data_IF_690752814368
#
_entry.id   IF_690752814368
#
_cell.length_a   1.000
_cell.length_b   1.000
_cell.length_c   1.000
_cell.angle_alpha   90.00
_cell.angle_beta   90.00
_cell.angle_gamma   90.00
#
_symmetry.space_group_name_H-M   'P 1'
#
loop_
_entity.id
_entity.type
_entity.pdbx_description
1 polymer ?
#
# COMPACT_ATOMS: atom_id res chain seq x y z
N UNK A 1 -53.40 -4.18 6.42
CA UNK A 1 -54.33 -5.70 5.40
C UNK A 1 -52.67 -6.21 4.56
N UNK A 2 -52.92 -7.47 5.01
CA UNK A 2 -53.45 -8.67 5.12
C UNK A 2 -52.59 -9.43 4.16
N UNK A 3 -52.03 -10.94 4.02
CA UNK A 3 -51.73 -12.08 5.25
C UNK A 3 -50.76 -12.98 5.05
N UNK A 4 -50.92 -13.68 5.64
CA UNK A 4 -49.59 -15.15 5.83
C UNK A 4 -50.44 -16.19 4.94
N UNK A 5 -49.13 -16.95 4.53
CA UNK A 5 -49.78 -18.32 4.17
C UNK A 5 -48.38 -19.25 3.93
N UNK A 6 -48.92 -19.57 5.35
CA UNK A 6 -47.86 -21.02 5.16
C UNK A 6 -48.77 -22.49 5.32
N UNK A 7 -47.68 -23.50 4.57
CA UNK A 7 -48.93 -24.67 5.09
C UNK A 7 -47.70 -25.91 4.72
N UNK A 8 -47.91 -26.54 5.47
CA UNK A 8 -46.78 -27.96 5.89
C UNK A 8 -47.35 -28.86 4.92
N UNK A 9 -46.56 -29.98 4.27
CA UNK A 9 -47.16 -30.69 3.20
C UNK A 9 -46.15 -32.60 4.33
N UNK A 10 -46.78 -33.18 5.38
CA UNK A 10 -45.89 -33.89 5.53
C UNK A 10 -46.73 -35.06 4.95
N UNK A 11 -46.33 -36.26 4.29
CA UNK A 11 -46.27 -37.64 3.90
C UNK A 11 -44.87 -38.57 3.99
N UNK A 12 -45.71 -39.82 4.53
CA UNK A 12 -44.46 -40.95 5.19
C UNK A 12 -44.14 -42.19 4.36
N UNK A 13 -43.26 -42.75 4.30
CA UNK A 13 -43.50 -44.02 4.01
C UNK A 13 -43.10 -44.98 2.86
N UNK A 14 -41.79 -45.67 2.83
CA UNK A 14 -41.60 -46.59 1.70
C UNK A 14 -40.03 -46.75 1.68
N UNK A 15 -39.22 -47.90 2.45
CA UNK A 15 -38.90 -49.13 2.18
C UNK A 15 -38.13 -49.79 1.50
N UNK A 16 -36.93 -50.07 1.60
CA UNK A 16 -36.17 -50.96 1.11
C UNK A 16 -35.03 -51.36 0.06
N UNK A 17 -33.83 -51.41 -0.66
CA UNK A 17 -32.98 -51.73 -1.34
C UNK A 17 -31.57 -52.23 -1.16
N UNK A 18 -31.34 -53.19 -0.66
CA UNK A 18 -29.83 -53.76 -0.73
C UNK A 18 -29.01 -53.79 -1.86
N UNK A 19 -27.83 -53.31 -1.61
CA UNK A 19 -26.78 -53.09 -2.66
C UNK A 19 -25.34 -53.12 -2.78
N UNK A 20 -24.68 -54.21 -2.94
CA UNK A 20 -23.54 -54.01 -2.60
C UNK A 20 -22.76 -53.68 -3.40
N UNK A 21 -22.02 -52.95 -3.24
CA UNK A 21 -20.68 -52.32 -4.43
C UNK A 21 -19.61 -51.96 -3.92
N UNK A 22 -18.70 -52.65 -3.11
CA UNK A 22 -17.20 -52.42 -2.77
C UNK A 22 -16.36 -51.78 -4.13
N UNK A 23 -16.12 -50.90 -3.94
CA UNK A 23 -14.94 -50.58 -4.99
C UNK A 23 -13.93 -49.35 -3.98
N UNK A 24 -12.91 -49.79 -3.15
CA UNK A 24 -11.70 -49.50 -2.86
C UNK A 24 -10.98 -49.34 -4.20
N UNK A 25 -10.74 -47.52 -4.09
CA UNK A 25 -9.47 -47.40 -5.48
C UNK A 25 -8.87 -45.83 -5.01
N UNK A 26 -8.14 -45.94 -4.51
CA UNK A 26 -6.73 -44.87 -5.02
C UNK A 26 -6.95 -43.13 -4.61
N UNK A 27 -6.33 -43.43 -3.41
CA UNK A 27 -5.20 -41.92 -3.17
C UNK A 27 -5.57 -41.21 -3.97
N UNK A 28 -5.73 -39.92 -4.05
CA UNK A 28 -5.63 -38.37 -4.93
C UNK A 28 -5.48 -37.32 -3.62
N UNK A 29 -4.40 -37.45 -3.09
CA UNK A 29 -4.16 -36.08 -2.34
C UNK A 29 -4.09 -34.46 -3.55
N UNK A 30 -4.63 -34.07 -4.07
CA UNK A 30 -5.18 -32.97 -4.59
C UNK A 30 -3.91 -31.87 -3.76
N UNK A 31 -2.92 -32.37 -3.30
CA UNK A 31 -2.26 -31.01 -2.52
C UNK A 31 -2.32 -30.32 -4.01
N UNK A 32 -2.71 -29.09 -4.36
CA UNK A 32 -3.04 -27.50 -4.59
C UNK A 32 -1.48 -27.30 -3.86
N UNK A 33 -0.66 -27.42 -4.92
CA UNK A 33 0.56 -26.56 -5.07
C UNK A 33 -0.26 -25.02 -4.91
N UNK A 34 -0.34 -24.34 -3.94
CA UNK A 34 -0.59 -23.04 -3.53
C UNK A 34 1.00 -22.54 -4.42
N UNK A 35 1.21 -21.84 -5.31
CA UNK A 35 2.04 -20.99 -6.13
C UNK A 35 2.17 -19.87 -4.92
N UNK A 36 2.94 -20.11 -3.85
CA UNK A 36 3.81 -18.86 -3.26
C UNK A 36 3.73 -18.28 -4.12
N UNK A 37 2.66 -17.56 -4.12
CA UNK A 37 2.58 -15.77 -4.44
C UNK A 37 4.30 -14.58 -4.45
N UNK A 38 4.96 -15.21 -5.50
CA UNK A 38 6.38 -14.64 -5.34
C UNK A 38 5.83 -13.34 -4.58
N UNK A 39 6.35 -12.78 -3.15
CA UNK A 39 6.94 -12.16 -2.74
C UNK A 39 6.84 -10.61 -3.91
N UNK A 40 6.17 -9.97 -3.70
CA UNK A 40 6.55 -8.53 -4.74
C UNK A 40 7.24 -7.37 -3.77
N UNK A 41 8.41 -7.68 -4.25
CA UNK A 41 9.83 -7.31 -3.15
C UNK A 41 9.56 -6.08 -4.03
N UNK A 42 9.88 -4.67 -3.53
CA UNK A 42 9.66 -3.42 -3.55
C UNK A 42 11.05 -3.29 -4.47
N UNK A 43 10.71 -2.23 -5.08
CA UNK A 43 11.87 -2.21 -6.64
C UNK A 43 12.25 -0.72 -5.53
N UNK A 44 12.20 -0.44 -4.78
CA UNK A 44 12.67 0.75 -4.01
C UNK A 44 13.57 0.17 -3.21
N UNK A 45 14.75 0.01 -2.23
CA UNK A 45 15.36 -0.25 -1.36
C UNK A 45 16.16 1.21 -0.16
N UNK A 46 14.92 0.82 0.49
CA UNK A 46 14.61 2.06 1.20
C UNK A 46 15.70 2.44 2.59
N UNK A 47 16.44 1.02 3.06
CA UNK A 47 17.52 1.04 3.53
C UNK A 47 19.10 1.55 3.30
N UNK A 48 19.13 1.93 2.09
CA UNK A 48 19.91 2.93 1.75
C UNK A 48 20.09 4.61 2.24
N UNK A 49 18.60 4.86 2.76
CA UNK A 49 18.46 6.12 2.81
C UNK A 49 18.00 6.64 4.42
N UNK A 50 18.16 5.07 5.11
CA UNK A 50 17.86 5.66 6.55
C UNK A 50 19.18 6.00 6.99
N UNK A 51 18.96 7.30 8.30
CA UNK A 51 19.38 8.59 8.74
C UNK A 51 19.72 9.64 7.85
N UNK A 52 19.25 8.99 6.50
CA UNK A 52 19.72 10.55 5.65
C UNK A 52 18.09 11.54 5.78
N UNK A 53 18.46 12.62 5.22
CA UNK A 53 17.25 13.54 4.75
C UNK A 53 16.87 13.70 3.33
N UNK A 54 15.67 13.18 3.34
CA UNK A 54 14.85 12.65 2.27
C UNK A 54 13.70 13.83 2.15
N UNK A 55 13.40 14.36 1.15
CA UNK A 55 12.09 14.92 0.13
C UNK A 55 11.07 13.75 -0.05
N UNK A 56 9.51 14.50 0.39
CA UNK A 56 8.39 13.64 0.38
C UNK A 56 7.53 14.32 -0.02
N UNK A 57 6.49 13.91 -1.33
CA UNK A 57 5.18 14.32 -2.06
C UNK A 57 4.16 13.73 -1.63
N UNK A 58 3.28 14.65 -0.90
CA UNK A 58 2.06 13.71 -0.78
C UNK A 58 1.01 14.19 -2.15
N UNK A 59 0.21 12.85 -2.08
CA UNK A 59 -0.88 13.39 -2.70
C UNK A 59 -1.73 14.39 -2.45
N UNK A 60 -2.28 15.60 -3.14
CA UNK A 60 -2.45 17.29 -2.47
C UNK A 60 -1.57 18.20 -2.55
N UNK A 61 -0.13 17.72 -2.89
CA UNK A 61 0.28 19.06 -2.86
C UNK A 61 1.40 18.85 -1.77
N UNK A 62 0.94 18.59 -0.99
CA UNK A 62 1.52 18.31 0.70
C UNK A 62 3.29 17.85 0.51
N UNK A 63 4.14 18.66 0.87
CA UNK A 63 5.49 18.53 0.77
C UNK A 63 6.27 18.16 2.05
N UNK A 64 7.39 17.42 2.07
CA UNK A 64 7.59 17.66 3.90
C UNK A 64 9.03 16.64 3.23
N UNK A 65 10.09 17.63 4.28
CA UNK A 65 11.51 17.21 4.62
C UNK A 65 11.79 16.62 5.76
N UNK A 66 12.35 15.39 6.25
CA UNK A 66 12.68 14.62 7.01
C UNK A 66 14.21 13.72 6.92
N UNK A 67 14.48 13.16 8.33
CA UNK A 67 15.17 12.39 7.95
C UNK A 67 14.54 11.00 8.74
N UNK A 68 14.98 9.75 7.29
CA UNK A 68 14.69 8.33 7.83
C UNK A 68 14.67 7.88 8.65
N UNK A 69 14.38 7.40 9.58
CA UNK A 69 14.27 6.69 10.61
C UNK A 69 13.95 4.95 10.73
N UNK A 70 12.80 4.77 9.65
CA UNK A 70 12.17 3.85 9.45
C UNK A 70 11.57 3.58 8.87
N UNK A 71 11.04 2.52 8.04
CA UNK A 71 10.11 1.82 7.07
C UNK A 71 9.19 0.13 6.79
N UNK A 72 8.81 0.49 6.44
CA UNK A 72 7.47 -0.95 6.36
C UNK A 72 7.49 -1.31 4.65
N UNK A 73 6.77 -2.55 4.60
CA UNK A 73 6.78 -3.23 3.62
C UNK A 73 5.72 -2.29 2.62
N UNK A 74 4.68 -1.41 3.36
CA UNK A 74 3.71 -0.89 2.59
C UNK A 74 3.92 0.92 2.27
N UNK A 75 5.50 0.90 2.47
CA UNK A 75 6.35 2.48 2.19
C UNK A 75 5.28 3.22 3.40
N UNK A 76 4.66 3.08 4.24
CA UNK A 76 4.98 4.13 5.67
C UNK A 76 6.53 4.12 6.04
N UNK A 77 6.56 5.47 6.53
CA UNK A 77 7.79 6.17 6.85
C UNK A 77 7.81 6.52 8.34
N UNK A 78 9.03 6.97 8.86
CA UNK A 78 8.95 7.14 9.89
C UNK A 78 10.14 7.93 9.73
N UNK A 79 9.41 9.26 9.87
CA UNK A 79 10.62 10.48 9.85
C UNK A 79 10.77 11.06 11.15
N UNK A 80 11.85 12.00 11.38
CA UNK A 80 12.31 12.64 12.21
C UNK A 80 12.65 14.47 11.75
N UNK A 81 12.64 15.02 12.52
CA UNK A 81 12.94 16.48 12.35
C UNK A 81 12.41 16.98 10.69
N UNK A 82 10.98 16.56 11.05
CA UNK A 82 10.01 16.96 9.82
C UNK A 82 9.99 18.55 9.70
N UNK A 83 10.12 18.84 8.29
CA UNK A 83 9.48 20.15 8.13
C UNK A 83 8.85 20.26 6.68
N UNK A 84 7.22 20.34 6.67
CA UNK A 84 6.62 20.96 6.18
C UNK A 84 7.05 22.01 5.21
N UNK A 85 6.77 21.90 3.64
CA UNK A 85 7.36 22.92 2.98
C UNK A 85 5.37 23.86 2.20
N UNK A 86 5.47 24.55 2.79
CA UNK A 86 4.18 25.33 2.14
C UNK A 86 4.40 26.57 0.80
N UNK A 87 3.57 26.40 0.17
CA UNK A 87 3.48 27.06 -0.79
C UNK A 87 2.03 28.32 -1.27
N UNK A 88 2.53 29.27 -0.97
CA UNK A 88 1.91 30.38 -0.90
C UNK A 88 0.80 30.61 -2.53
N UNK A 89 0.20 31.69 -2.34
CA UNK A 89 -1.32 32.19 -3.88
C UNK A 89 0.50 32.88 -4.68
N UNK A 90 1.35 33.34 -4.03
CA UNK A 90 2.49 34.20 -4.81
C UNK A 90 3.58 33.48 -4.65
N UNK A 91 3.17 31.70 -4.98
CA UNK A 91 4.86 30.81 -5.02
C UNK A 91 5.53 31.47 -3.98
N UNK A 92 5.21 32.22 -2.35
CA UNK A 92 6.26 32.03 -1.62
C UNK A 92 6.33 30.70 -0.67
N UNK A 93 7.27 30.18 -0.53
CA UNK A 93 7.85 29.32 0.12
C UNK A 93 8.11 29.31 1.80
N UNK A 94 7.52 28.56 2.46
CA UNK A 94 7.65 28.98 3.87
C UNK A 94 7.27 27.80 4.31
N UNK A 95 8.03 27.67 5.58
CA UNK A 95 8.25 25.94 6.01
C UNK A 95 7.84 26.14 7.87
N UNK A 96 7.40 24.79 8.04
CA UNK A 96 6.90 24.66 9.46
C UNK A 96 7.45 23.56 9.88
N UNK A 97 7.64 23.16 11.25
CA UNK A 97 8.55 22.13 11.94
C UNK A 97 7.01 20.88 12.69
N UNK A 98 7.40 20.28 12.21
CA UNK A 98 6.67 18.75 12.64
C UNK A 98 7.58 17.72 13.83
N UNK A 99 8.62 17.77 13.56
CA UNK A 99 8.86 16.96 14.29
C UNK A 99 9.18 15.58 14.15
N UNK A 100 9.03 14.68 14.90
CA UNK A 100 8.33 13.13 14.53
C UNK A 100 7.04 12.94 13.69
N UNK A 101 7.10 12.68 12.39
CA UNK A 101 6.11 11.86 12.27
C UNK A 101 5.53 10.30 11.55
N UNK A 102 4.63 10.34 11.00
CA UNK A 102 5.03 9.03 10.80
C UNK A 102 3.47 8.76 9.39
N UNK A 103 4.59 9.20 8.07
CA UNK A 103 4.06 9.01 6.72
C UNK A 103 3.38 8.33 6.19
N UNK A 104 2.07 8.05 5.58
CA UNK A 104 0.98 7.08 5.54
C UNK A 104 1.59 6.80 3.91
N UNK A 105 2.22 5.53 3.17
CA UNK A 105 2.42 4.77 2.38
C UNK A 105 1.20 4.58 0.69
N UNK A 106 -0.03 4.69 1.61
CA UNK A 106 -0.87 5.27 0.66
C UNK A 106 -0.84 6.46 -0.49
N UNK A 107 -0.29 7.48 0.42
CA UNK A 107 -0.46 8.81 0.06
C UNK A 107 0.89 9.42 -0.25
N UNK A 108 2.14 8.70 -0.24
CA UNK A 108 3.25 9.16 -1.04
C UNK A 108 3.11 8.61 -2.78
N UNK A 109 3.39 10.27 -3.37
CA UNK A 109 3.89 10.15 -4.46
C UNK A 109 5.34 10.33 -4.92
N UNK A 110 6.19 10.59 -4.05
CA UNK A 110 7.43 10.66 -4.72
C UNK A 110 8.29 11.15 -3.58
N UNK A 111 9.43 10.17 -3.44
CA UNK A 111 10.55 9.72 -2.50
C UNK A 111 12.23 10.38 -3.39
N UNK A 112 12.84 11.24 -3.12
CA UNK A 112 14.35 11.84 -3.23
C UNK A 112 14.90 11.80 -2.01
N UNK A 113 15.97 11.32 -2.36
CA UNK A 113 17.03 12.01 -1.26
C UNK A 113 17.68 13.68 -1.35
N UNK A 114 17.27 14.19 -0.76
CA UNK A 114 18.19 15.52 -0.34
C UNK A 114 19.45 15.66 -0.67
N UNK A 115 20.43 14.79 -0.48
CA UNK A 115 21.38 14.64 -1.10
C UNK A 115 21.66 14.36 -2.71
N UNK A 116 22.90 15.51 -3.32
CA UNK A 116 22.54 15.73 -4.93
C UNK A 116 21.80 16.33 -5.35
N UNK A 117 21.08 16.73 -4.39
CA UNK A 117 19.37 17.63 -5.20
C UNK A 117 19.57 19.17 -5.10
N UNK A 118 19.58 19.72 -5.75
CA UNK A 118 19.60 21.20 -5.99
C UNK A 118 18.30 21.94 -6.91
N UNK A 119 17.88 23.38 -7.01
CA UNK A 119 17.33 23.44 -7.57
C UNK A 119 18.01 24.55 -7.98
N UNK A 120 17.89 24.75 -9.71
CA UNK A 120 18.40 24.91 -10.65
C UNK A 120 17.58 25.99 -11.77
N UNK A 121 18.64 27.34 -11.93
CA UNK A 121 18.01 28.04 -13.29
C UNK A 121 16.72 26.86 -14.54
N UNK A 122 15.70 27.75 -15.19
CA UNK A 122 15.36 26.58 -16.67
C UNK A 122 16.97 26.45 -17.39
N UNK A 123 16.98 24.98 -17.30
CA UNK A 123 18.57 24.76 -18.38
C UNK A 123 18.25 24.83 -19.83
N UNK A 124 16.99 25.33 -20.39
CA UNK A 124 16.98 25.90 -21.45
C UNK A 124 16.79 27.12 -21.99
N UNK A 125 17.05 27.88 -21.00
CA UNK A 125 17.56 29.49 -21.41
C UNK A 125 19.10 29.64 -21.98
N UNK A 126 18.83 29.91 -22.95
CA UNK A 126 20.35 30.38 -23.53
C UNK A 126 20.62 31.46 -23.08
N UNK A 127 22.19 31.48 -22.84
CA UNK A 127 22.75 32.80 -22.28
C UNK A 127 22.14 33.94 -23.61
N UNK A 128 22.15 35.05 -22.72
CA UNK A 128 21.67 36.48 -23.59
C UNK A 128 23.40 37.03 -24.15
N UNK A 129 23.74 36.80 -25.35
CA UNK A 129 25.20 36.84 -25.98
C UNK A 129 24.98 38.83 -25.87
#
# INVERSE_FOLDING_TARGET
MSERGNHRGSRRGGRGGAGRGSHESGRGAHGGQGTERAKKENILDLSKYLDQKIAVKFTGGREVTGTLKGYDALMNLVLDDVEEIMHDEENKITTRPLGLIVARGTLLVLISPMDGSEEIPNPFVQPED
#
